data_IF_198773500118
#
_entry.id   IF_198773500118
#
_cell.length_a   1.000
_cell.length_b   1.000
_cell.length_c   1.000
_cell.angle_alpha   90.00
_cell.angle_beta   90.00
_cell.angle_gamma   90.00
#
_symmetry.space_group_name_H-M   'P 1'
#
loop_
_entity.id
_entity.type
_entity.pdbx_description
1 polymer ?
#
# COMPACT_ATOMS: atom_id res chain seq x y z
N UNK A 1 3.41 -1.75 4.98
CA UNK A 1 4.24 -2.50 3.54
C UNK A 1 5.74 -2.26 3.71
N UNK A 2 5.80 -0.78 3.11
CA UNK A 2 6.69 -0.10 2.88
C UNK A 2 8.37 -0.85 4.22
N UNK A 3 7.80 -0.15 5.49
CA UNK A 3 8.56 -0.74 7.19
C UNK A 3 8.53 -1.92 6.69
N UNK A 4 7.58 -2.66 6.45
CA UNK A 4 8.25 -4.22 6.38
C UNK A 4 8.76 -4.65 5.30
N UNK A 5 9.28 -3.96 4.74
CA UNK A 5 9.46 -4.60 3.24
C UNK A 5 11.14 -4.93 3.01
N UNK A 6 11.92 -4.70 3.97
CA UNK A 6 12.91 -4.84 3.52
C UNK A 6 12.93 -6.40 4.74
N UNK A 7 12.41 -6.67 5.94
CA UNK A 7 12.00 -7.66 6.60
C UNK A 7 11.98 -8.50 5.80
N UNK A 8 10.58 -8.31 5.01
CA UNK A 8 10.00 -9.66 4.36
C UNK A 8 10.70 -10.16 3.43
N UNK A 9 11.60 -9.40 2.08
CA UNK A 9 12.63 -9.57 1.61
C UNK A 9 13.71 -10.49 2.35
N UNK A 10 14.37 -9.82 3.95
CA UNK A 10 15.45 -10.82 4.24
C UNK A 10 15.01 -11.95 4.50
N UNK A 11 13.53 -12.29 5.06
CA UNK A 11 13.07 -13.39 5.32
C UNK A 11 13.22 -14.58 4.09
N UNK A 12 12.01 -14.33 2.79
CA UNK A 12 12.49 -14.60 1.84
C UNK A 12 13.92 -15.57 1.34
N UNK A 13 15.08 -14.42 1.73
CA UNK A 13 16.63 -14.65 1.53
C UNK A 13 17.35 -16.15 2.43
N UNK A 14 16.15 -16.08 3.10
CA UNK A 14 17.11 -16.87 4.73
C UNK A 14 15.51 -18.30 3.83
N UNK A 15 14.73 -17.87 3.72
CA UNK A 15 13.90 -19.15 3.48
C UNK A 15 14.10 -19.61 2.28
N UNK A 16 14.78 -19.33 1.28
CA UNK A 16 15.60 -19.93 0.17
C UNK A 16 16.92 -19.68 0.34
N UNK A 17 17.56 -19.81 1.32
CA UNK A 17 18.66 -19.98 1.84
C UNK A 17 20.17 -19.29 -0.22
N UNK A 18 19.52 -18.56 -0.26
CA UNK A 18 19.91 -17.53 -0.98
C UNK A 18 21.37 -17.00 -0.39
N UNK A 19 22.92 -17.64 -0.87
CA UNK A 19 23.74 -17.11 -0.94
C UNK A 19 24.39 -16.00 -1.79
N UNK A 20 23.77 -16.14 -2.91
CA UNK A 20 23.75 -14.73 -3.62
C UNK A 20 22.89 -13.88 -3.95
N UNK A 21 22.47 -13.04 -3.75
CA UNK A 21 20.99 -12.17 -3.81
C UNK A 21 21.51 -11.21 -4.80
N UNK A 22 20.44 -11.28 -5.63
CA UNK A 22 21.24 -10.46 -6.78
C UNK A 22 20.17 -8.83 -6.78
N UNK A 23 19.90 -8.93 -5.70
CA UNK A 23 19.59 -7.21 -5.28
C UNK A 23 19.45 -7.12 -4.05
N UNK A 24 20.12 -6.73 -3.10
CA UNK A 24 20.26 -6.12 -1.96
C UNK A 24 18.53 -5.63 -1.66
N UNK A 25 17.31 -5.92 -0.48
CA UNK A 25 16.06 -5.61 -0.18
C UNK A 25 16.18 -4.31 -0.06
N UNK A 26 17.53 -3.30 0.50
CA UNK A 26 17.50 -1.98 0.97
C UNK A 26 17.44 -1.29 -0.57
N UNK A 27 17.61 -1.72 -1.71
CA UNK A 27 17.77 -1.30 -2.97
C UNK A 27 16.73 -1.88 -3.25
N UNK A 28 16.12 -2.30 -3.64
CA UNK A 28 14.42 -2.53 -4.08
C UNK A 28 13.58 -1.72 -3.02
N UNK A 29 13.75 -1.35 -1.98
CA UNK A 29 12.81 -0.30 -1.58
C UNK A 29 13.19 1.16 -1.79
N UNK A 30 14.47 1.41 -2.05
CA UNK A 30 14.84 2.53 -2.72
C UNK A 30 14.27 2.86 -4.24
N UNK A 31 14.11 1.74 -4.93
CA UNK A 31 13.34 1.47 -6.04
C UNK A 31 11.79 1.78 -5.60
N UNK A 32 11.28 1.09 -4.90
CA UNK A 32 10.12 1.64 -4.93
C UNK A 32 9.61 2.70 -3.97
N UNK A 33 10.21 3.25 -3.57
CA UNK A 33 10.35 5.14 -3.31
C UNK A 33 10.51 5.96 -4.14
N UNK A 34 11.05 5.60 -5.05
CA UNK A 34 11.36 6.63 -6.38
C UNK A 34 10.27 6.30 -7.10
N UNK A 35 10.12 4.97 -7.52
CA UNK A 35 8.86 4.76 -8.22
C UNK A 35 7.34 5.12 -7.88
N UNK A 36 7.32 5.38 -6.29
CA UNK A 36 5.95 5.52 -5.92
C UNK A 36 6.18 7.08 -5.97
N UNK A 37 6.99 7.85 -5.73
CA UNK A 37 6.98 9.57 -6.34
C UNK A 37 6.73 9.43 -7.21
N UNK A 38 7.08 9.01 -8.48
CA UNK A 38 6.62 9.07 -10.07
C UNK A 38 4.97 9.21 -10.17
N UNK A 39 4.93 7.46 -9.27
CA UNK A 39 3.68 7.06 -9.41
C UNK A 39 2.28 7.72 -9.22
N UNK A 40 2.66 8.49 -8.23
CA UNK A 40 1.66 9.75 -7.03
C UNK A 40 1.46 10.77 -8.16
N UNK A 41 2.39 11.31 -9.00
CA UNK A 41 2.27 12.53 -9.49
C UNK A 41 1.38 12.31 -11.11
N UNK A 42 2.06 11.12 -11.74
CA UNK A 42 1.37 10.45 -13.09
C UNK A 42 -0.32 10.33 -11.98
N UNK A 43 -0.55 9.26 -11.49
CA UNK A 43 -1.59 9.41 -10.75
C UNK A 43 -3.21 10.36 -10.66
N UNK A 44 -2.45 11.71 -9.93
CA UNK A 44 -2.71 13.08 -9.96
C UNK A 44 -3.42 13.25 -11.38
N UNK A 45 -2.66 13.31 -12.14
CA UNK A 45 -2.60 13.49 -13.68
C UNK A 45 -3.80 12.99 -14.33
N UNK A 46 -3.45 11.82 -14.24
CA UNK A 46 -4.45 10.61 -14.51
C UNK A 46 -5.98 10.42 -13.85
N UNK A 47 -5.57 10.98 -12.70
CA UNK A 47 -6.94 11.37 -11.96
C UNK A 47 -8.12 12.23 -12.17
N UNK A 48 -7.39 13.76 -12.50
CA UNK A 48 -7.87 14.60 -13.45
C UNK A 48 -8.27 14.07 -14.60
N UNK A 49 -8.19 13.29 -15.07
CA UNK A 49 -8.34 13.01 -16.97
C UNK A 49 -9.45 11.94 -16.64
N UNK A 50 -9.37 10.82 -16.40
CA UNK A 50 -10.07 9.79 -15.87
C UNK A 50 -10.94 9.74 -14.99
N UNK A 51 -11.30 10.85 -14.14
CA UNK A 51 -11.92 10.70 -12.72
C UNK A 51 -11.30 10.36 -11.19
N UNK A 52 -11.34 10.83 -10.71
CA UNK A 52 -10.44 11.00 -9.18
C UNK A 52 -10.75 9.29 -8.76
N UNK A 53 -12.24 9.48 -8.52
CA UNK A 53 -12.99 8.11 -7.79
C UNK A 53 -12.58 6.83 -8.50
N UNK A 54 -12.56 6.57 -9.28
CA UNK A 54 -12.33 5.79 -10.30
C UNK A 54 -10.97 4.93 -9.87
N UNK A 55 -9.85 5.88 -10.17
CA UNK A 55 -8.42 5.97 -10.51
C UNK A 55 -8.06 5.26 -9.06
N UNK A 56 -8.73 6.00 -8.20
CA UNK A 56 -8.42 5.27 -6.47
C UNK A 56 -8.91 4.14 -5.99
N UNK A 57 -10.39 3.66 -6.79
CA UNK A 57 -10.88 2.52 -6.43
C UNK A 57 -10.05 1.22 -7.39
N UNK A 58 -9.31 1.97 -8.52
CA UNK A 58 -8.55 0.83 -9.35
C UNK A 58 -7.45 0.44 -8.28
N UNK A 59 -6.67 1.64 -7.91
CA UNK A 59 -5.53 1.48 -7.40
C UNK A 59 -5.32 1.02 -6.38
N UNK A 60 -6.36 1.00 -4.99
CA UNK A 60 -6.70 0.26 -4.08
C UNK A 60 -7.05 -0.65 -4.24
N UNK A 61 -7.80 -1.34 -5.18
CA UNK A 61 -7.97 -2.90 -5.12
C UNK A 61 -6.59 -3.98 -6.07
N UNK A 62 -6.35 -2.80 -6.38
CA UNK A 62 -4.92 -3.16 -6.99
C UNK A 62 -3.91 -3.94 -6.26
N UNK A 63 -3.38 -2.37 -5.36
CA UNK A 63 -2.75 -2.59 -4.05
C UNK A 63 -3.03 -3.79 -3.35
N UNK A 64 -4.20 -3.88 -2.80
CA UNK A 64 -4.25 -4.73 -1.59
C UNK A 64 -4.61 -6.52 -2.49
N UNK A 65 -4.68 -6.47 -3.70
CA UNK A 65 -4.50 -7.78 -4.21
C UNK A 65 -3.08 -8.48 -4.27
N UNK A 66 -2.30 -7.50 -4.90
CA UNK A 66 -0.80 -7.19 -5.12
C UNK A 66 -0.08 -8.00 -3.10
N UNK A 67 -0.10 -6.91 -2.33
CA UNK A 67 0.29 -6.92 -1.12
C UNK A 67 -0.89 -8.12 -0.30
N UNK A 68 -1.65 -8.85 -1.04
CA UNK A 68 -2.52 -9.58 -0.29
C UNK A 68 -1.84 -11.14 -0.89
N UNK A 69 -1.29 -10.98 -2.03
CA UNK A 69 -1.11 -12.26 -2.75
C UNK A 69 0.72 -12.40 -2.62
N UNK A 70 1.39 -11.37 -2.34
CA UNK A 70 3.10 -11.15 -2.21
C UNK A 70 3.32 -11.72 -0.89
N UNK A 71 2.46 -11.55 0.43
CA UNK A 71 3.15 -12.60 1.66
C UNK A 71 3.16 -13.90 1.68
N UNK A 72 2.63 -14.56 0.55
CA UNK A 72 2.62 -16.26 -0.02
C UNK A 72 3.57 -16.39 -1.01
N UNK A 73 3.84 -15.39 -2.07
CA UNK A 73 5.21 -16.06 -2.80
C UNK A 73 6.44 -16.04 -2.13
N UNK A 74 7.08 -16.60 -0.86
CA UNK A 74 8.28 -16.67 -0.30
C UNK A 74 8.95 -17.75 -1.30
N UNK A 75 8.23 -18.36 -1.61
CA UNK A 75 9.05 -20.40 -3.15
C UNK A 75 8.89 -19.41 -4.29
N UNK A 76 8.89 -18.27 -4.49
CA UNK A 76 8.79 -17.51 -5.63
C UNK A 76 10.35 -17.47 -6.70
N UNK A 77 10.73 -17.01 -7.45
CA UNK A 77 11.94 -16.98 -8.08
C UNK A 77 12.24 -15.11 -7.35
N UNK A 78 12.53 -14.98 -6.49
CA UNK A 78 13.59 -13.47 -5.84
C UNK A 78 13.05 -12.92 -6.41
N UNK A 79 13.87 -12.70 -8.15
CA UNK A 79 13.15 -11.20 -8.53
C UNK A 79 11.79 -11.29 -9.27
N UNK A 80 11.05 -11.81 -9.13
CA UNK A 80 9.74 -11.73 -9.18
C UNK A 80 9.29 -11.36 -8.02
N UNK A 81 9.48 -11.76 -7.13
CA UNK A 81 9.24 -11.29 -5.85
C UNK A 81 9.42 -9.59 -5.43
N UNK A 82 10.93 -9.12 -5.94
CA UNK A 82 11.17 -7.88 -6.06
C UNK A 82 10.37 -7.13 -6.81
N UNK A 83 10.33 -7.59 -8.53
CA UNK A 83 9.36 -7.00 -9.06
C UNK A 83 7.49 -6.75 -8.42
N UNK A 84 7.07 -7.42 -7.79
CA UNK A 84 5.73 -7.71 -7.35
C UNK A 84 6.22 -6.30 -5.99
N UNK A 85 6.95 -6.09 -5.08
CA UNK A 85 7.13 -5.09 -4.10
C UNK A 85 7.37 -4.05 -4.94
N UNK A 86 8.11 -4.00 -6.16
CA UNK A 86 7.98 -2.68 -7.07
C UNK A 86 6.53 -2.05 -7.44
N UNK A 87 5.38 -3.64 -8.28
CA UNK A 87 4.35 -3.12 -8.92
C UNK A 87 3.01 -2.47 -7.22
N UNK A 88 3.43 -2.90 -5.99
CA UNK A 88 2.62 -2.82 -5.10
C UNK A 88 3.23 -1.54 -4.78
N UNK A 89 4.54 -0.84 -4.83
CA UNK A 89 5.17 0.41 -4.27
C UNK A 89 4.31 1.22 -5.33
N UNK A 90 4.14 1.19 -6.73
CA UNK A 90 3.65 2.02 -7.88
C UNK A 90 2.18 2.19 -7.23
N UNK A 91 1.26 0.92 -6.91
CA UNK A 91 0.14 1.22 -7.24
C UNK A 91 -0.17 1.69 -5.97
N UNK A 92 0.52 1.48 -4.67
CA UNK A 92 -0.34 1.97 -3.27
C UNK A 92 0.40 3.44 -3.32
N UNK A 93 1.10 4.24 -4.42
CA UNK A 93 1.24 5.28 -4.33
C UNK A 93 0.16 6.25 -5.08
N UNK A 94 -0.29 5.41 -6.16
CA UNK A 94 -0.91 6.04 -7.16
C UNK A 94 -1.70 7.23 -6.92
N UNK A 95 -2.49 6.56 -5.89
CA UNK A 95 -3.97 7.53 -5.56
C UNK A 95 -3.57 8.37 -4.24
N UNK A 96 -2.17 8.68 -3.89
CA UNK A 96 -1.26 9.51 -2.30
C UNK A 96 -1.88 11.22 -2.96
N UNK A 97 -1.47 11.73 -4.47
CA UNK A 97 -1.44 12.56 -4.30
C UNK A 97 -3.04 13.12 -4.83
N UNK A 98 -3.91 12.49 -5.52
CA UNK A 98 -5.34 12.48 -5.68
C UNK A 98 -5.95 12.55 -4.80
N UNK A 99 -6.02 11.68 -3.65
CA UNK A 99 -6.71 11.95 -2.20
C UNK A 99 -6.19 12.99 -1.61
N UNK A 100 -5.26 13.39 -1.56
CA UNK A 100 -5.15 14.91 -0.83
C UNK A 100 -5.67 16.28 -1.57
N UNK A 101 -5.12 15.93 -3.00
CA UNK A 101 -6.24 17.21 -3.79
C UNK A 101 -7.67 16.58 -3.84
N UNK A 102 -8.12 16.20 -3.15
CA UNK A 102 -9.49 15.51 -3.38
C UNK A 102 -9.96 16.34 -2.10
N UNK A 103 -9.41 16.09 -1.02
CA UNK A 103 -9.44 16.66 0.50
C UNK A 103 -9.81 18.18 0.24
N UNK A 104 -8.34 18.67 0.17
CA UNK A 104 -8.57 20.32 -0.22
C UNK A 104 -9.75 20.76 -1.22
N UNK A 105 -10.50 20.07 -2.37
CA UNK A 105 -11.13 20.62 -3.32
C UNK A 105 -12.81 20.64 -2.67
N UNK A 106 -12.62 19.42 -1.74
CA UNK A 106 -13.94 19.08 -0.91
C UNK A 106 -14.06 20.39 0.46
N UNK A 107 -13.28 20.65 0.80
CA UNK A 107 -13.31 21.58 1.56
C UNK A 107 -14.01 22.86 1.53
N UNK A 108 -14.64 23.27 2.92
CA UNK A 108 -15.62 24.71 2.15
C UNK A 108 -14.25 25.48 2.26
N UNK A 109 -14.40 26.74 1.85
CA UNK A 109 -14.14 28.12 1.98
C UNK A 109 -13.85 28.59 3.28
N UNK A 110 -12.20 28.72 3.31
CA UNK A 110 -11.95 29.13 5.01
C UNK A 110 -11.25 27.65 6.20
N UNK A 111 -12.08 26.31 5.41
CA UNK A 111 -11.68 25.45 6.22
C UNK A 111 -10.63 24.69 5.40
N UNK A 112 -10.13 24.72 3.91
CA UNK A 112 -9.12 23.94 3.72
C UNK A 112 -7.73 23.31 4.87
N UNK A 113 -7.25 24.56 5.51
CA UNK A 113 -6.06 24.32 6.49
C UNK A 113 -6.28 22.62 7.02
N UNK A 114 -7.62 23.01 7.80
CA UNK A 114 -8.21 22.01 8.60
C UNK A 114 -8.59 20.84 8.12
N UNK A 115 -9.19 20.98 7.13
CA UNK A 115 -9.25 19.59 6.63
C UNK A 115 -8.37 19.09 6.05
N UNK A 116 -6.88 19.70 5.49
CA UNK A 116 -5.91 19.23 5.48
C UNK A 116 -5.10 18.61 6.52
N UNK A 117 -5.27 19.50 7.64
CA UNK A 117 -4.63 18.81 8.57
C UNK A 117 -5.48 17.58 9.27
N UNK A 118 -6.78 17.29 9.34
CA UNK A 118 -7.53 15.94 9.47
C UNK A 118 -7.01 15.13 8.75
N UNK A 119 -7.07 15.11 7.35
CA UNK A 119 -6.33 13.99 6.48
C UNK A 119 -5.16 13.48 6.62
N UNK A 120 -4.33 14.92 7.01
CA UNK A 120 -2.83 14.21 7.58
C UNK A 120 -2.81 13.40 8.46
N UNK A 121 -3.60 13.65 9.83
CA UNK A 121 -3.75 13.15 11.25
C UNK A 121 -4.02 11.62 11.29
N UNK A 122 -5.27 11.32 10.62
CA UNK A 122 -5.96 10.16 9.77
C UNK A 122 -4.63 9.23 9.60
N UNK A 123 -3.97 9.98 8.03
CA UNK A 123 -2.99 9.32 6.93
C UNK A 123 -1.69 8.84 8.29
N UNK A 124 -1.26 9.73 9.02
CA UNK A 124 0.03 9.29 10.05
C UNK A 124 -0.75 8.11 10.75
N UNK A 125 -1.38 8.62 11.50
CA UNK A 125 -2.46 7.41 12.27
C UNK A 125 -2.39 5.92 12.06
N UNK A 126 -2.79 6.30 10.48
CA UNK A 126 -3.26 4.63 9.95
C UNK A 126 -1.56 4.54 9.32
N UNK A 127 -0.94 5.15 9.00
CA UNK A 127 0.82 4.54 8.92
C UNK A 127 1.36 4.48 10.23
N UNK A 128 1.31 4.47 11.35
CA UNK A 128 1.73 4.08 12.45
C UNK A 128 0.93 3.01 12.88
N UNK A 129 -0.05 2.96 12.64
CA UNK A 129 -1.29 1.72 13.45
C UNK A 129 -0.93 0.59 12.28
N UNK A 130 -1.14 0.65 10.89
CA UNK A 130 -0.45 -0.54 10.40
C UNK A 130 0.80 -1.22 9.97
N UNK A 131 1.94 -0.67 10.72
CA UNK A 131 2.72 -1.63 10.87
C UNK A 131 2.56 -2.34 12.56
N UNK A 132 2.17 -1.77 12.96
CA UNK A 132 1.66 -2.09 14.15
C UNK A 132 1.04 -3.59 14.40
N UNK A 133 0.12 -3.13 13.32
CA UNK A 133 -1.20 -4.79 13.05
C UNK A 133 -0.37 -5.73 12.17
N UNK A 134 0.63 -5.61 11.51
CA UNK A 134 1.88 -6.21 10.69
C UNK A 134 2.07 -7.27 11.51
N UNK A 135 3.06 -6.39 12.41
CA UNK A 135 3.93 -6.86 13.65
C UNK A 135 3.04 -7.91 14.29
N UNK A 136 1.81 -7.29 15.07
CA UNK A 136 1.14 -8.55 15.86
C UNK A 136 0.50 -9.83 15.46
N UNK A 137 0.15 -9.00 13.73
CA UNK A 137 -0.32 -10.73 12.89
C UNK A 137 0.88 -11.65 12.84
N UNK A 138 2.52 -11.18 12.48
CA UNK A 138 3.33 -12.02 12.89
C UNK A 138 3.61 -12.75 13.77
N UNK A 139 3.32 -11.60 14.91
CA UNK A 139 3.59 -12.72 16.50
C UNK A 139 2.83 -13.35 16.77
N UNK A 140 1.63 -13.42 16.25
CA UNK A 140 0.49 -14.14 17.07
C UNK A 140 0.44 -15.55 15.91
N UNK A 141 1.24 -15.60 14.92
CA UNK A 141 1.14 -16.67 13.93
C UNK A 141 2.36 -16.94 13.68
N UNK A 142 3.29 -16.94 14.60
CA UNK A 142 4.44 -17.96 15.03
C UNK A 142 5.70 -17.09 14.36
N UNK A 143 5.63 -15.56 13.66
CA UNK A 143 6.54 -14.83 13.17
C UNK A 143 7.20 -15.37 11.95
N UNK A 144 8.49 -16.83 11.87
CA UNK A 144 9.30 -17.05 10.47
C UNK A 144 8.94 -18.20 9.79
N UNK A 145 7.18 -17.95 9.30
CA UNK A 145 6.78 -18.96 8.12
C UNK A 145 6.39 -18.22 7.09
N UNK A 146 6.21 -18.97 6.17
CA UNK A 146 5.26 -18.12 4.79
C UNK A 146 3.56 -17.97 5.18
N UNK A 147 3.15 -18.64 5.85
CA UNK A 147 2.07 -18.45 6.27
C UNK A 147 1.87 -17.45 7.13
N UNK A 148 2.57 -16.89 8.20
CA UNK A 148 2.69 -16.17 8.79
C UNK A 148 2.97 -14.88 7.85
N UNK A 149 3.68 -14.90 7.22
CA UNK A 149 4.15 -13.39 5.97
C UNK A 149 2.99 -13.55 5.55
N UNK A 150 2.53 -14.58 5.26
CA UNK A 150 1.26 -14.38 4.33
C UNK A 150 -0.07 -13.86 4.91
N UNK A 151 -0.47 -14.50 6.13
CA UNK A 151 -1.30 -13.44 6.85
C UNK A 151 -0.93 -12.17 7.57
N UNK A 152 0.17 -12.08 7.65
CA UNK A 152 0.30 -10.50 8.21
C UNK A 152 0.10 -9.71 6.95
N UNK A 153 0.52 -9.78 5.32
CA UNK A 153 0.81 -9.08 4.03
C UNK A 153 -1.13 -9.12 3.99
N UNK A 154 -1.69 -10.04 3.82
CA UNK A 154 -2.61 -10.52 3.73
C UNK A 154 -3.89 -9.46 4.37
N UNK A 155 -3.41 -8.93 5.57
CA UNK A 155 -4.40 -8.17 6.35
C UNK A 155 -4.45 -6.87 6.57
N UNK A 156 -2.98 -6.57 5.84
CA UNK A 156 -2.88 -5.20 5.49
C UNK A 156 -3.55 -5.26 3.87
N UNK A 157 -3.63 -5.87 3.18
CA UNK A 157 -4.75 -6.06 1.81
C UNK A 157 -5.84 -5.67 1.71
N UNK A 158 -6.39 -6.99 3.34
CA UNK A 158 -8.01 -6.64 4.16
C UNK A 158 -8.07 -5.16 4.15
N UNK A 159 -7.30 -4.22 5.27
CA UNK A 159 -7.67 -3.02 5.42
C UNK A 159 -7.66 -1.76 4.21
N UNK A 160 -6.84 -2.48 3.18
CA UNK A 160 -6.67 -1.64 2.19
C UNK A 160 -8.14 -1.87 1.69
N UNK A 161 -8.60 -2.85 1.16
CA UNK A 161 -9.93 -3.14 0.04
C UNK A 161 -11.40 -2.23 1.18
N UNK A 162 -11.29 -1.90 2.14
CA UNK A 162 -12.34 -1.15 2.78
C UNK A 162 -12.38 0.39 2.24
N UNK A 163 -10.81 1.18 2.15
CA UNK A 163 -11.31 2.40 1.25
C UNK A 163 -12.05 2.44 0.18
N UNK A 164 -12.09 1.48 -1.24
CA UNK A 164 -12.91 1.49 -2.40
C UNK A 164 -14.70 1.15 -1.43
N UNK A 165 -14.85 0.21 -0.80
CA UNK A 165 -16.10 -0.16 0.13
C UNK A 165 -16.32 0.99 0.15
N UNK A 166 -16.00 1.78 1.58
CA UNK A 166 -15.96 3.02 1.90
C UNK A 166 -16.71 3.92 0.50
N UNK A 167 -16.09 4.16 -0.41
CA UNK A 167 -16.00 4.98 -1.51
C UNK A 167 -17.58 4.46 -1.97
N UNK A 168 -17.78 2.95 -2.03
CA UNK A 168 -19.09 2.52 -2.82
C UNK A 168 -20.65 2.60 -1.95
N UNK A 169 -20.36 2.74 -0.56
CA UNK A 169 -21.37 3.10 0.54
C UNK A 169 -22.01 4.92 0.25
N UNK A 170 -20.75 5.50 0.38
CA UNK A 170 -21.09 6.65 0.42
C UNK A 170 -21.82 7.11 -1.08
N UNK A 171 -21.36 6.50 -2.19
CA UNK A 171 -22.51 7.29 -3.29
C UNK A 171 -23.43 6.89 -3.29
N UNK A 172 -24.03 5.46 -2.97
CA UNK A 172 -25.62 4.87 -2.21
C UNK A 172 -26.57 5.98 -1.88
N UNK A 173 -25.18 6.53 -0.63
CA UNK A 173 -26.41 7.33 0.12
C UNK A 173 -26.92 8.67 -0.94
N UNK A 174 -25.70 9.37 -1.47
CA UNK A 174 -26.18 10.57 -2.08
C UNK A 174 -26.77 10.46 -3.43
N UNK A 175 -27.21 9.26 -3.70
CA UNK A 175 -28.61 9.10 -4.92
C UNK A 175 -30.17 8.90 -4.36
N UNK A 176 -30.14 8.65 -3.08
CA UNK A 176 -31.56 8.48 -2.39
C UNK A 176 -31.87 9.65 -1.53
#
# INVERSE_FOLDING_TARGET
MREWMVAFLTFVIAYQALTDVPVRPTVIVAVVNLMGLFSSIIGNEVAVRYGRRRLITIAMWSSATVVGVLGFTAGWPYLLIAGLCVIHGITVSTDSASLTAGAVQAARRGYRGTTLALHSTFGFAAGFLGPLGVGVVLDVSGGDSVISWGLALLSMGVVAALGPIALALVRNRSKG
#
